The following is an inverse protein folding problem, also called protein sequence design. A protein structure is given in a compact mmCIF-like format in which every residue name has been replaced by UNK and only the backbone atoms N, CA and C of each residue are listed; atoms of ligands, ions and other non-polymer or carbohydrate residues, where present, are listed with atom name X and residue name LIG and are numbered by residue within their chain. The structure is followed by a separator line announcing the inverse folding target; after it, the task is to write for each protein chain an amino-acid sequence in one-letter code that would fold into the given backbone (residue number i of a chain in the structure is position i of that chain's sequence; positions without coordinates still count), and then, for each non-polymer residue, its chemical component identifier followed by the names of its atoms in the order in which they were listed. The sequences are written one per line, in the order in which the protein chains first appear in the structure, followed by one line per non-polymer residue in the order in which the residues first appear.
data_IF_721555865876
#
_entry.id   IF_721555865876
#
_cell.length_a   1.000
_cell.length_b   1.000
_cell.length_c   1.000
_cell.angle_alpha   90.00
_cell.angle_beta   90.00
_cell.angle_gamma   90.00
#
_symmetry.space_group_name_H-M   'P 1'
#
loop_
_entity.id
_entity.type
_entity.pdbx_description
1 polymer ?
#
# COMPACT_ATOMS: atom_id res chain seq x y z
N UNK A 1 -12.29 10.75 -10.32
CA UNK A 1 -11.83 10.47 -9.18
C UNK A 1 -12.78 9.99 -8.19
N UNK A 2 -12.73 8.57 -7.19
CA UNK A 2 -13.63 8.01 -6.26
C UNK A 2 -13.69 9.03 -5.01
N UNK A 3 -14.31 8.99 -4.80
CA UNK A 3 -15.06 9.85 -3.19
C UNK A 3 -13.41 9.89 -2.09
N UNK A 4 -13.27 10.86 -1.73
CA UNK A 4 -12.04 10.81 -0.41
C UNK A 4 -10.44 11.39 -1.50
N UNK A 5 -10.50 10.72 -2.83
CA UNK A 5 -9.94 11.26 -3.64
C UNK A 5 -9.31 11.93 -4.09
N UNK A 6 -8.67 12.94 -3.90
CA UNK A 6 -8.18 14.29 -4.59
C UNK A 6 -7.59 13.99 -5.85
N UNK A 7 -7.38 15.10 -6.94
CA UNK A 7 -6.62 14.97 -7.94
C UNK A 7 -5.56 14.60 -7.29
N UNK A 8 -4.47 15.75 -6.36
CA UNK A 8 -3.38 15.30 -5.84
C UNK A 8 -3.06 14.23 -5.49
N UNK A 9 -3.34 13.20 -4.70
CA UNK A 9 -3.86 12.00 -4.30
C UNK A 9 -3.82 11.01 -5.25
N UNK A 10 -4.68 11.07 -6.33
CA UNK A 10 -4.58 10.26 -7.68
C UNK A 10 -3.49 10.47 -8.41
N UNK A 11 -3.17 11.31 -8.82
CA UNK A 11 -1.62 11.38 -9.66
C UNK A 11 -0.87 11.24 -8.79
N UNK A 12 -0.22 11.40 -7.66
CA UNK A 12 0.53 10.80 -6.93
C UNK A 12 0.39 8.94 -6.63
N UNK A 13 -0.41 8.27 -6.62
CA UNK A 13 -0.57 7.00 -6.69
C UNK A 13 -0.54 6.55 -8.19
N UNK A 14 -0.91 7.31 -9.31
CA UNK A 14 -0.06 6.79 -10.46
C UNK A 14 1.14 7.34 -11.05
N UNK A 15 1.59 8.32 -10.13
CA UNK A 15 3.31 7.99 -10.62
C UNK A 15 4.47 7.29 -9.88
N UNK A 16 3.40 6.55 -8.49
CA UNK A 16 4.32 5.70 -8.34
C UNK A 16 4.18 4.22 -8.77
N UNK A 17 2.74 4.33 -9.45
CA UNK A 17 2.23 2.96 -10.02
C UNK A 17 3.46 3.08 -11.51
N UNK A 18 3.82 4.19 -12.23
CA UNK A 18 4.54 4.06 -13.45
C UNK A 18 5.74 4.21 -12.84
N UNK A 19 6.16 4.56 -11.90
CA UNK A 19 7.77 4.50 -11.17
C UNK A 19 8.24 2.90 -10.98
N UNK A 20 7.69 2.12 -9.95
CA UNK A 20 7.21 1.02 -9.70
C UNK A 20 7.32 -0.23 -10.86
N UNK A 21 6.26 0.53 -11.97
CA UNK A 21 6.81 -0.71 -13.22
C UNK A 21 5.83 -2.12 -12.65
N UNK A 22 4.75 -1.91 -11.57
CA UNK A 22 4.42 -3.64 -11.46
C UNK A 22 3.54 -4.22 -11.97
N UNK A 23 3.77 -5.17 -12.07
CA UNK A 23 3.24 -6.69 -12.94
C UNK A 23 2.23 -7.04 -12.64
N UNK A 24 1.56 -6.49 -11.41
CA UNK A 24 0.48 -6.88 -10.87
C UNK A 24 0.18 -6.10 -9.32
N UNK A 25 -1.13 -5.90 -9.53
CA UNK A 25 -1.57 -5.00 -7.99
C UNK A 25 -2.14 -5.61 -7.73
N UNK A 26 -2.72 -5.89 -6.25
CA UNK A 26 -3.70 -6.40 -5.03
C UNK A 26 -4.13 -5.65 -4.35
N UNK A 27 -5.39 -5.14 -4.79
CA UNK A 27 -6.10 -4.01 -4.07
C UNK A 27 -7.44 -4.22 -3.50
N UNK A 28 -7.23 -3.61 -1.83
CA UNK A 28 -8.04 -4.15 -0.71
C UNK A 28 -8.93 -2.72 -0.67
N UNK A 29 -10.01 -3.16 -1.28
CA UNK A 29 -11.24 -1.63 -1.41
C UNK A 29 -12.38 -1.87 -1.02
N UNK A 30 -13.17 -1.44 -0.33
CA UNK A 30 -14.99 -1.39 -0.93
C UNK A 30 -15.00 -0.32 -1.61
N UNK A 31 -14.87 0.03 -2.03
CA UNK A 31 -15.03 0.97 -3.20
C UNK A 31 -14.43 0.66 -4.37
N UNK A 32 -15.70 0.36 -5.96
CA UNK A 32 -15.31 -0.20 -6.74
C UNK A 32 -14.77 0.65 -7.78
N UNK A 33 -14.76 1.94 -7.80
CA UNK A 33 -13.89 2.59 -8.66
C UNK A 33 -12.55 2.62 -8.43
N UNK A 34 -12.29 2.59 -7.59
CA UNK A 34 -10.76 2.62 -6.98
C UNK A 34 -10.27 2.35 -8.10
N UNK A 35 -10.19 0.94 -8.10
CA UNK A 35 -9.55 0.36 -9.04
C UNK A 35 -9.27 0.43 -10.45
N UNK A 36 -10.55 1.48 -10.98
CA UNK A 36 -9.94 1.89 -12.18
C UNK A 36 -9.03 3.09 -12.54
N UNK A 37 -8.52 3.61 -11.25
CA UNK A 37 -7.74 4.35 -11.40
C UNK A 37 -5.95 3.78 -12.23
N UNK A 38 -6.40 2.47 -11.70
CA UNK A 38 -4.82 1.89 -12.65
C UNK A 38 -4.89 0.98 -14.07
N UNK A 39 -3.64 1.32 -14.52
CA UNK A 39 -3.65 0.91 -15.87
C UNK A 39 -3.25 -0.36 -15.82
N UNK A 40 -2.45 -1.02 -14.68
CA UNK A 40 -1.61 -2.04 -14.86
C UNK A 40 -3.15 -3.32 -14.29
N UNK A 41 -3.21 -4.65 -14.92
CA UNK A 41 -3.97 -5.52 -14.24
C UNK A 41 -4.20 -5.64 -12.86
N UNK A 42 -5.00 -5.79 -12.43
CA UNK A 42 -5.53 -6.33 -10.86
C UNK A 42 -5.84 -7.90 -10.87
N UNK A 43 -4.43 -7.84 -10.20
CA UNK A 43 -5.20 -9.69 -9.64
C UNK A 43 -5.79 -9.97 -8.50
N UNK A 44 -6.73 -11.28 -8.80
CA UNK A 44 -7.92 -11.16 -8.14
C UNK A 44 -7.54 -12.13 -7.29
N UNK A 45 -6.68 -13.29 -7.51
CA UNK A 45 -6.17 -14.46 -6.96
C UNK A 45 -5.11 -14.20 -6.25
N UNK A 46 -5.08 -14.62 -4.92
CA UNK A 46 -3.67 -14.41 -4.14
C UNK A 46 -2.85 -15.21 -4.13
N UNK A 47 -3.04 -16.87 -4.97
CA UNK A 47 -1.92 -17.57 -4.61
C UNK A 47 -0.36 -16.98 -5.59
N UNK A 48 -0.10 -15.85 -5.93
CA UNK A 48 1.16 -15.53 -6.42
C UNK A 48 1.82 -14.26 -5.49
N UNK A 49 2.80 -14.16 -5.33
CA UNK A 49 3.07 -12.81 -4.58
C UNK A 49 3.04 -11.43 -5.42
N UNK A 50 2.44 -10.47 -4.87
CA UNK A 50 2.25 -9.25 -5.42
C UNK A 50 3.45 -8.21 -5.47
N UNK A 51 3.17 -7.88 -7.07
CA UNK A 51 4.36 -6.64 -6.65
C UNK A 51 3.74 -4.70 -5.82
N UNK A 52 2.64 -4.97 -6.18
CA UNK A 52 2.24 -3.76 -5.17
C UNK A 52 1.06 -4.05 -4.55
N UNK A 53 0.19 -3.92 -3.14
CA UNK A 53 -0.64 -3.92 -2.78
C UNK A 53 -0.95 -2.52 -2.28
N UNK A 54 -2.34 -2.05 -2.17
CA UNK A 54 -2.96 -1.10 -1.80
C UNK A 54 -4.37 -1.51 -1.07
N UNK A 55 -3.91 -0.47 -0.20
CA UNK A 55 -5.31 -0.76 1.43
C UNK A 55 -5.46 0.73 1.16
N UNK A 56 -7.37 0.43 0.90
CA UNK A 56 -7.85 1.61 0.78
C UNK A 56 -9.22 1.62 0.86
N UNK A 57 -10.09 2.58 2.60
CA UNK A 57 -11.25 2.14 2.77
C UNK A 57 -11.91 0.61 2.66
N UNK A 58 -11.31 -0.23 3.15
CA UNK A 58 -11.50 -1.28 3.40
C UNK A 58 -12.47 -1.88 5.04
N UNK A 59 -13.30 -2.29 4.67
CA UNK A 59 -14.13 -2.75 5.78
C UNK A 59 -13.49 -3.52 7.00
N UNK A 60 -13.37 -5.25 6.00
CA UNK A 60 -12.35 -6.02 6.54
C UNK A 60 -10.89 -6.14 6.02
N UNK A 61 -9.98 -5.80 6.99
CA UNK A 61 -8.89 -5.65 6.35
C UNK A 61 -8.02 -6.80 6.42
N UNK A 62 -7.00 -7.36 5.95
CA UNK A 62 -6.29 -8.47 5.63
C UNK A 62 -5.65 -8.06 7.00
N UNK A 63 -5.19 -9.57 7.61
CA UNK A 63 -4.11 -9.75 8.60
C UNK A 63 -2.91 -9.10 7.82
N UNK A 64 -1.37 -8.63 8.78
CA UNK A 64 -0.18 -8.19 8.46
C UNK A 64 0.23 -9.79 8.06
N UNK A 65 0.29 -10.94 8.48
CA UNK A 65 0.55 -12.15 8.05
C UNK A 65 0.27 -12.23 6.27
N UNK A 66 -1.05 -12.11 5.95
CA UNK A 66 -1.51 -12.21 5.11
C UNK A 66 -0.49 -11.31 4.02
N UNK A 67 -0.72 -10.29 4.23
CA UNK A 67 -0.10 -9.03 3.46
C UNK A 67 1.45 -9.18 2.99
N UNK A 68 2.01 -9.81 4.54
CA UNK A 68 3.74 -9.97 4.46
C UNK A 68 3.45 -11.73 3.25
N UNK A 69 2.96 -12.48 3.20
CA UNK A 69 2.89 -13.70 2.49
C UNK A 69 2.33 -13.25 0.97
N UNK A 70 1.94 -12.10 0.55
CA UNK A 70 1.77 -11.85 -0.73
C UNK A 70 2.82 -10.91 -1.46
N UNK A 71 3.86 -10.89 -0.72
CA UNK A 71 5.34 -9.88 -1.10
C UNK A 71 6.16 -10.51 -1.07
N UNK A 72 6.62 -9.87 -2.05
CA UNK A 72 8.48 -10.35 -1.77
C UNK A 72 9.03 -9.23 -2.05
N UNK A 73 10.36 -9.53 -2.00
CA UNK A 73 11.80 -8.74 -1.89
C UNK A 73 12.05 -7.52 -2.16
N UNK A 74 10.72 -7.03 -3.37
CA UNK A 74 10.77 -5.89 -4.48
C UNK A 74 9.65 -5.18 -4.61
N UNK A 75 8.15 -6.10 -3.45
CA UNK A 75 7.00 -5.03 -2.92
C UNK A 75 7.10 -4.52 -2.31
N UNK A 76 5.62 -3.42 -2.90
CA UNK A 76 5.41 -2.22 -2.04
C UNK A 76 4.23 -2.30 -1.89
N UNK A 77 4.10 -2.66 -0.59
CA UNK A 77 2.28 -2.34 0.44
C UNK A 77 2.28 -0.67 0.04
N UNK A 78 0.88 -0.09 -0.05
CA UNK A 78 0.47 1.08 -0.28
C UNK A 78 -0.40 1.49 0.69
N UNK A 79 -0.27 2.38 1.86
CA UNK A 79 -1.75 2.26 2.89
C UNK A 79 -1.99 3.98 2.26
N UNK A 80 -3.24 4.21 2.03
CA UNK A 80 -3.92 5.18 1.64
C UNK A 80 -4.76 5.55 2.96
N UNK A 81 -4.25 6.97 3.69
CA UNK A 81 -4.49 7.75 4.56
C UNK A 81 -4.73 7.21 5.90
N UNK A 82 -3.15 6.75 6.37
CA UNK A 82 -2.63 5.74 7.36
C UNK A 82 -3.04 6.73 8.59
N UNK A 83 -3.10 7.62 8.90
CA UNK A 83 -3.51 8.40 9.86
C UNK A 83 -4.90 8.78 10.34
N UNK A 84 -5.55 8.49 9.31
CA UNK A 84 -7.34 8.48 9.58
C UNK A 84 -7.76 7.33 11.05
N UNK A 85 -8.47 7.63 11.66
CA UNK A 85 -8.53 7.35 13.06
C UNK A 85 -8.75 6.29 12.75
N UNK A 86 -10.00 5.90 11.88
CA UNK A 86 -10.45 4.41 11.87
C UNK A 86 -9.15 3.13 11.66
N UNK A 87 -8.33 3.79 10.53
CA UNK A 87 -6.70 3.29 10.49
C UNK A 87 -5.61 3.78 11.17
N UNK A 88 -5.33 3.82 12.40
CA UNK A 88 -4.64 4.30 13.15
C UNK A 88 -3.72 3.20 13.54
N UNK A 89 -4.83 2.46 14.27
CA UNK A 89 -4.36 1.19 15.08
C UNK A 89 -3.85 0.22 14.12
N UNK A 90 -4.23 -0.07 13.08
CA UNK A 90 -3.91 -0.88 11.53
C UNK A 90 -2.41 -0.59 11.33
N UNK A 91 -2.23 1.02 11.10
CA UNK A 91 -1.05 1.54 10.29
C UNK A 91 -0.14 1.42 11.44
N UNK A 92 -0.09 1.51 12.84
CA UNK A 92 0.56 1.06 14.13
C UNK A 92 1.15 -0.27 14.24
N UNK A 93 0.39 -0.99 13.93
CA UNK A 93 0.94 -2.41 13.76
C UNK A 93 1.74 -2.80 12.64
N UNK A 94 1.13 -2.55 11.90
CA UNK A 94 2.49 -2.42 10.26
C UNK A 94 3.27 -1.80 10.53
N UNK A 95 3.35 -0.51 11.11
CA UNK A 95 5.10 0.48 11.08
C UNK A 95 5.74 -0.36 12.64
N UNK A 96 5.32 -1.37 13.23
CA UNK A 96 5.98 -1.79 14.44
C UNK A 96 6.42 -3.28 14.16
N UNK A 97 6.08 -3.36 12.72
CA UNK A 97 5.98 -5.18 12.33
C UNK A 97 7.71 -5.06 11.99
N UNK A 98 8.45 -5.57 12.15
CA UNK A 98 9.90 -5.94 12.06
C UNK A 98 9.84 -6.61 10.49
N UNK A 99 9.23 -6.78 9.78
CA UNK A 99 9.46 -7.87 8.38
C UNK A 99 9.28 -6.45 7.42
N UNK A 100 8.55 -5.34 7.84
CA UNK A 100 8.81 -4.13 7.07
C UNK A 100 10.28 -3.29 7.46
N UNK A 101 11.14 -3.52 6.89
CA UNK A 101 12.69 -2.92 6.45
C UNK A 101 12.40 -1.31 6.52
N UNK A 102 11.79 -1.02 5.51
CA UNK A 102 11.93 0.36 5.18
C UNK A 102 10.41 0.78 5.00
N UNK A 103 9.45 1.58 5.70
CA UNK A 103 8.46 2.83 6.36
C UNK A 103 9.05 4.06 5.56
N UNK A 104 8.02 4.36 4.59
CA UNK A 104 7.76 6.12 4.41
C UNK A 104 6.29 6.31 4.80
N UNK A 105 6.43 7.37 5.55
CA UNK A 105 5.14 8.10 5.83
C UNK A 105 5.61 9.17 5.64
N UNK A 106 4.38 9.56 4.35
CA UNK A 106 3.82 10.55 3.61
C UNK A 106 3.31 11.76 4.09
N UNK A 107 2.40 11.10 5.20
CA UNK A 107 1.37 11.80 6.07
C UNK A 107 -0.30 11.22 5.21
N UNK A 108 -0.37 11.40 3.87
CA UNK A 108 -1.24 10.62 3.08
C UNK A 108 -1.41 9.64 2.96
N UNK A 109 -0.02 9.18 2.63
CA UNK A 109 0.15 7.69 2.41
C UNK A 109 1.39 6.79 2.92
N UNK A 110 1.43 5.90 3.19
CA UNK A 110 2.47 4.86 4.02
C UNK A 110 2.96 3.96 2.47
N UNK A 111 4.04 3.87 2.98
CA UNK A 111 4.88 2.65 1.35
C UNK A 111 5.77 2.37 2.87
N UNK A 112 5.21 0.91 2.38
CA UNK A 112 5.86 -0.70 3.00
C UNK A 112 6.85 -1.37 1.87
N UNK A 113 8.24 -1.35 2.17
CA UNK A 113 8.80 -2.88 2.21
C UNK A 113 9.75 -3.57 2.39
N UNK A 114 9.73 -4.82 2.30
CA UNK A 114 10.02 -5.88 2.80
C UNK A 114 11.66 -6.36 2.27
N UNK A 115 11.98 -5.67 2.09
CA UNK A 115 13.74 -5.76 1.50
C UNK A 115 14.76 -6.20 2.39
N UNK A 116 15.15 -7.63 2.22
CA UNK A 116 15.93 -8.45 3.61
C UNK A 116 17.20 -7.85 3.27
N UNK A 117 18.26 -7.38 2.31
CA UNK A 117 19.23 -6.43 1.73
C UNK A 117 19.44 -5.28 2.91
N UNK A 118 18.51 -4.84 3.26
CA UNK A 118 18.22 -3.29 4.16
C UNK A 118 18.16 -3.67 5.04
N UNK A 119 18.54 -2.58 6.38
CA UNK A 119 18.85 -2.54 7.83
C UNK A 119 17.17 -1.88 7.80
N UNK A 120 16.34 -2.07 9.09
CA UNK A 120 15.38 -1.12 9.12
C UNK A 120 15.95 0.63 9.03
N UNK A 121 14.57 0.81 8.43
CA UNK A 121 14.69 2.52 8.15
C UNK A 121 13.13 3.07 8.65
N UNK A 122 13.10 4.29 8.91
CA UNK A 122 11.66 4.57 9.24
C UNK A 122 11.87 6.07 8.54
N UNK A 123 11.27 6.52 7.55
CA UNK A 123 10.95 8.28 7.25
C UNK A 123 9.80 8.78 7.60
N UNK A 124 9.32 9.93 7.55
CA UNK A 124 8.48 10.40 7.46
C UNK A 124 8.59 12.04 6.56
N UNK A 125 7.96 11.92 5.67
CA UNK A 125 8.44 12.55 4.67
C UNK A 125 6.64 13.73 4.33
N UNK A 126 6.87 14.53 4.85
CA UNK A 126 5.03 15.40 4.42
C UNK A 126 5.15 16.34 3.33
N UNK A 127 3.99 15.82 2.69
CA UNK A 127 3.63 16.66 1.17
C UNK A 127 2.23 17.17 1.35
#
# INVERSE_FOLDING_TARGET
YPEGITPKKGQFMLRLTKYFAPKSIKIYSNNKDFASLFPTPITEVSKQKQDMIILYQQENKPTIEQLIAQMHNDSLLLVVDPHRKENEDFFKQLAENKAFTVVIDTFSFALFFIRSEQERECFVIRT
#
